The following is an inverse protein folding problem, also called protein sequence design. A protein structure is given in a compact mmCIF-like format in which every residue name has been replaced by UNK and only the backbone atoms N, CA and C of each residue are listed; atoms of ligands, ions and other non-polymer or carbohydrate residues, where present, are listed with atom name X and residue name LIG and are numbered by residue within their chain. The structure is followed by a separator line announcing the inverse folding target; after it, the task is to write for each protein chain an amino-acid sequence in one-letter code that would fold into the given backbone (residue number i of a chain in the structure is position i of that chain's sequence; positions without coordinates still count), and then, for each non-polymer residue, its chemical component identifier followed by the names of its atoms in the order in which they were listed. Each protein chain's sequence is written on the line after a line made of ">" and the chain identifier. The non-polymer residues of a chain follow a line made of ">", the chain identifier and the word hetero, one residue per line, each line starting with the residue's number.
data_IF_576860715122
#
_entry.id   IF_576860715122
#
_cell.length_a   1.000
_cell.length_b   1.000
_cell.length_c   1.000
_cell.angle_alpha   90.00
_cell.angle_beta   90.00
_cell.angle_gamma   90.00
#
_symmetry.space_group_name_H-M   'P 1'
#
loop_
_entity.id
_entity.type
_entity.pdbx_description
1 polymer ?
#
# COMPACT_ATOMS: atom_id res chain seq x y z
N UNK A 1 -10.61 5.11 -84.99
CA UNK A 1 -11.81 5.85 -84.65
C UNK A 1 -12.82 4.84 -84.00
N UNK A 2 -13.16 4.84 -82.67
CA UNK A 2 -13.57 4.17 -81.86
C UNK A 2 -15.10 4.03 -81.38
N UNK A 3 -16.02 3.10 -81.68
CA UNK A 3 -17.62 3.37 -80.93
C UNK A 3 -17.45 3.03 -79.64
N UNK A 4 -18.20 3.53 -78.91
CA UNK A 4 -18.92 2.56 -77.72
C UNK A 4 -20.04 3.50 -77.30
N UNK A 5 -20.83 2.63 -77.88
CA UNK A 5 -21.86 1.34 -76.78
C UNK A 5 -22.53 1.97 -75.80
N UNK A 6 -23.93 2.21 -76.15
CA UNK A 6 -25.04 2.40 -74.99
C UNK A 6 -25.80 1.01 -74.73
N UNK A 7 -25.37 0.46 -73.57
CA UNK A 7 -26.21 -0.82 -73.46
C UNK A 7 -27.13 -0.28 -72.46
N UNK A 8 -28.66 -0.18 -73.69
CA UNK A 8 -29.80 -0.46 -72.43
C UNK A 8 -29.78 -2.43 -71.52
N UNK A 9 -29.72 -2.33 -70.38
CA UNK A 9 -29.84 -3.30 -69.82
C UNK A 9 -31.41 -3.16 -69.11
N UNK A 10 -32.28 -3.55 -69.61
CA UNK A 10 -33.63 -3.97 -68.59
C UNK A 10 -33.04 -4.78 -68.00
N UNK A 11 -33.86 -4.47 -66.68
CA UNK A 11 -33.95 -5.47 -65.33
C UNK A 11 -35.15 -6.14 -64.82
N UNK A 12 -35.50 -7.55 -65.25
CA UNK A 12 -36.19 -7.93 -65.35
C UNK A 12 -36.60 -7.89 -63.53
N UNK A 13 -38.37 -8.02 -63.38
CA UNK A 13 -38.81 -7.73 -62.70
C UNK A 13 -39.20 -9.48 -62.43
N UNK A 14 -38.86 -10.49 -61.64
CA UNK A 14 -39.23 -11.75 -61.35
C UNK A 14 -39.75 -11.91 -59.64
N UNK A 15 -40.81 -11.79 -59.40
CA UNK A 15 -41.54 -11.82 -57.88
C UNK A 15 -42.05 -13.63 -57.72
N UNK A 16 -41.59 -13.48 -56.18
CA UNK A 16 -42.83 -15.03 -55.81
C UNK A 16 -41.45 -16.14 -56.04
N UNK A 17 -41.32 -16.74 -54.92
CA UNK A 17 -40.98 -17.91 -54.40
C UNK A 17 -40.90 -18.13 -52.77
N UNK A 18 -41.36 -18.25 -52.09
CA UNK A 18 -40.86 -18.39 -50.52
C UNK A 18 -40.37 -19.69 -50.48
N UNK A 19 -39.09 -19.37 -49.82
CA UNK A 19 -38.57 -20.43 -49.26
C UNK A 19 -37.33 -20.26 -48.50
N UNK A 20 -37.86 -20.09 -46.80
CA UNK A 20 -36.76 -19.92 -45.86
C UNK A 20 -36.03 -21.72 -45.48
N UNK A 21 -34.90 -21.97 -44.97
CA UNK A 21 -34.49 -21.86 -44.48
C UNK A 21 -33.18 -21.24 -43.60
N UNK A 22 -32.07 -21.80 -42.06
CA UNK A 22 -31.86 -21.15 -41.00
C UNK A 22 -30.42 -20.34 -41.13
N UNK A 23 -30.97 -19.70 -40.12
CA UNK A 23 -29.68 -19.03 -39.63
C UNK A 23 -28.70 -17.94 -40.21
N UNK A 24 -28.94 -17.11 -40.04
CA UNK A 24 -27.93 -16.27 -39.38
C UNK A 24 -28.39 -15.07 -38.55
N UNK A 25 -27.99 -15.35 -36.96
CA UNK A 25 -27.74 -13.82 -36.04
C UNK A 25 -27.36 -13.31 -36.65
N UNK A 26 -27.42 -12.00 -37.30
CA UNK A 26 -26.47 -11.07 -37.66
C UNK A 26 -25.92 -10.84 -36.25
N UNK A 27 -24.83 -10.93 -36.14
CA UNK A 27 -24.02 -10.44 -34.72
C UNK A 27 -24.23 -8.75 -35.06
N UNK A 28 -24.98 -7.83 -34.23
CA UNK A 28 -25.28 -6.46 -33.79
C UNK A 28 -24.48 -6.40 -33.31
N UNK A 29 -23.44 -5.53 -34.81
CA UNK A 29 -21.95 -5.22 -34.54
C UNK A 29 -22.70 -3.82 -33.57
N UNK A 30 -22.22 -3.43 -32.39
CA UNK A 30 -22.46 -3.15 -31.52
C UNK A 30 -22.15 -1.30 -31.31
N UNK A 31 -20.99 -1.50 -32.48
CA UNK A 31 -20.17 -0.24 -33.07
C UNK A 31 -21.14 1.03 -33.91
N UNK A 32 -22.39 0.63 -34.41
CA UNK A 32 -22.58 0.79 -35.39
C UNK A 32 -24.17 1.97 -34.93
N UNK A 33 -24.04 2.53 -33.66
CA UNK A 33 -24.79 3.15 -33.13
C UNK A 33 -24.50 4.75 -33.98
N UNK A 34 -24.85 5.69 -34.65
CA UNK A 34 -25.05 6.95 -35.14
C UNK A 34 -24.11 7.60 -33.77
N UNK A 35 -23.04 8.21 -34.14
CA UNK A 35 -22.37 9.54 -33.14
C UNK A 35 -23.42 10.34 -33.22
N UNK A 36 -24.26 10.63 -31.57
CA UNK A 36 -24.76 11.70 -31.35
C UNK A 36 -24.02 13.28 -31.75
N UNK A 37 -23.92 13.67 -32.51
CA UNK A 37 -23.05 14.93 -32.97
C UNK A 37 -24.05 16.05 -32.44
N UNK A 38 -23.12 17.02 -31.82
CA UNK A 38 -23.66 18.51 -30.95
C UNK A 38 -24.16 19.22 -32.40
N UNK A 39 -25.50 19.92 -32.26
CA UNK A 39 -25.29 20.77 -33.61
C UNK A 39 -24.57 22.12 -33.20
N UNK A 40 -23.91 22.40 -34.74
CA UNK A 40 -23.08 23.52 -34.71
C UNK A 40 -23.98 24.83 -33.91
N UNK A 41 -22.47 25.47 -33.31
CA UNK A 41 -23.55 26.98 -32.50
C UNK A 41 -24.48 27.61 -33.18
N UNK A 42 -24.52 27.67 -34.37
CA UNK A 42 -25.15 28.67 -35.22
C UNK A 42 -27.17 27.76 -35.85
N UNK A 43 -26.95 26.81 -35.28
CA UNK A 43 -27.90 25.83 -36.28
C UNK A 43 -29.14 25.57 -35.16
N UNK A 44 -29.22 25.56 -34.29
CA UNK A 44 -30.25 25.35 -32.97
C UNK A 44 -29.73 25.18 -32.10
N UNK A 45 -30.35 24.96 -30.60
CA UNK A 45 -30.11 24.79 -29.71
C UNK A 45 -30.48 23.00 -29.14
N UNK A 46 -29.21 22.68 -28.78
CA UNK A 46 -28.81 21.65 -28.15
C UNK A 46 -30.35 20.77 -27.51
N UNK A 47 -30.83 19.26 -27.79
CA UNK A 47 -31.81 19.17 -26.99
C UNK A 47 -31.03 17.98 -25.53
N UNK A 48 -32.24 17.87 -24.93
CA UNK A 48 -31.33 17.34 -23.54
C UNK A 48 -30.77 16.76 -23.49
N UNK A 49 -31.33 15.56 -24.60
CA UNK A 49 -30.38 13.86 -24.44
C UNK A 49 -28.79 14.12 -24.95
N UNK A 50 -28.80 15.33 -26.24
CA UNK A 50 -27.78 15.53 -26.78
C UNK A 50 -26.35 16.33 -25.81
N UNK A 51 -27.33 17.28 -24.82
CA UNK A 51 -26.76 18.01 -23.77
C UNK A 51 -25.96 16.79 -22.80
N UNK A 52 -26.69 15.77 -22.77
CA UNK A 52 -26.84 14.63 -21.24
C UNK A 52 -25.73 13.77 -22.54
N UNK A 53 -25.60 13.11 -23.20
CA UNK A 53 -25.13 12.74 -24.22
C UNK A 53 -23.49 13.04 -24.04
N UNK A 54 -23.49 14.56 -24.18
CA UNK A 54 -21.86 15.22 -24.08
C UNK A 54 -21.44 15.43 -22.36
N UNK A 55 -22.21 15.56 -21.83
CA UNK A 55 -21.85 15.64 -20.48
C UNK A 55 -21.14 14.35 -19.75
N UNK A 56 -22.20 13.01 -20.00
CA UNK A 56 -21.42 11.81 -19.70
C UNK A 56 -20.29 11.21 -19.52
N UNK A 57 -19.80 11.37 -20.46
CA UNK A 57 -18.41 10.93 -20.54
C UNK A 57 -17.63 11.92 -19.70
N UNK A 58 -18.13 12.94 -19.70
CA UNK A 58 -16.67 13.99 -18.47
C UNK A 58 -17.25 13.59 -17.15
N UNK A 59 -18.95 13.28 -16.44
CA UNK A 59 -19.21 12.61 -15.93
C UNK A 59 -18.29 11.31 -15.28
N UNK A 60 -18.16 10.51 -16.20
CA UNK A 60 -17.41 9.23 -16.35
C UNK A 60 -16.16 9.47 -16.18
N UNK A 61 -15.71 10.12 -16.75
CA UNK A 61 -14.17 10.12 -16.67
C UNK A 61 -13.98 11.15 -14.90
N UNK A 62 -14.61 11.87 -14.84
CA UNK A 62 -14.01 12.23 -13.14
C UNK A 62 -14.64 11.43 -12.20
N UNK A 63 -16.12 10.41 -12.53
CA UNK A 63 -15.75 9.47 -11.33
C UNK A 63 -14.75 8.64 -10.98
N UNK A 64 -14.40 8.36 -12.63
CA UNK A 64 -13.28 7.27 -12.67
C UNK A 64 -11.78 7.75 -11.96
N UNK A 65 -11.36 9.10 -11.96
CA UNK A 65 -10.48 9.56 -11.60
C UNK A 65 -10.77 10.03 -10.26
N UNK A 66 -11.44 10.09 -9.75
CA UNK A 66 -12.26 9.69 -8.34
C UNK A 66 -12.04 8.64 -7.89
N UNK A 67 -12.40 7.48 -8.36
CA UNK A 67 -12.38 6.64 -7.61
C UNK A 67 -10.94 5.69 -7.68
N UNK A 68 -10.28 5.79 -8.88
CA UNK A 68 -8.69 5.65 -9.01
C UNK A 68 -8.11 6.37 -7.57
N UNK A 69 -8.22 7.45 -7.24
CA UNK A 69 -7.99 8.31 -6.51
C UNK A 69 -8.39 7.82 -5.01
N UNK A 70 -9.28 7.75 -4.55
CA UNK A 70 -9.75 6.73 -3.96
C UNK A 70 -9.24 5.28 -3.33
N UNK A 71 -9.34 4.72 -4.10
CA UNK A 71 -8.45 3.73 -4.09
C UNK A 71 -6.90 3.51 -3.54
N UNK A 72 -6.19 4.44 -4.91
CA UNK A 72 -5.07 4.60 -4.14
C UNK A 72 -4.59 5.40 -2.19
N UNK A 73 -5.51 6.38 -2.00
CA UNK A 73 -5.53 6.47 -0.83
C UNK A 73 -6.14 5.66 0.23
N UNK A 74 -7.44 5.00 0.02
CA UNK A 74 -7.96 4.34 1.05
C UNK A 74 -7.42 2.94 1.22
N UNK A 75 -7.14 2.44 0.33
CA UNK A 75 -6.97 0.99 -0.11
C UNK A 75 -5.38 0.40 -0.01
N UNK A 76 -4.35 1.58 -1.13
CA UNK A 76 -3.16 1.17 -1.04
C UNK A 76 -2.38 2.12 0.40
N UNK A 77 -2.46 2.96 0.79
CA UNK A 77 -2.32 3.53 1.76
C UNK A 77 -2.33 2.84 2.98
N UNK A 78 -3.58 2.64 2.89
CA UNK A 78 -3.77 1.87 4.10
C UNK A 78 -3.36 0.32 4.83
N UNK A 79 -3.74 -0.13 3.75
CA UNK A 79 -3.25 -2.07 3.42
C UNK A 79 -1.99 -2.54 3.43
N UNK A 80 -0.69 -1.53 2.69
CA UNK A 80 0.27 -2.11 2.44
C UNK A 80 1.01 -2.54 3.79
N UNK A 81 1.29 -3.74 3.98
CA UNK A 81 2.48 -4.39 4.82
C UNK A 81 3.15 -3.69 5.57
N UNK A 82 3.08 -3.29 7.10
CA UNK A 82 3.77 -2.49 8.00
C UNK A 82 4.91 -3.16 8.07
N UNK A 83 6.58 -2.49 8.07
CA UNK A 83 7.85 -3.47 8.36
C UNK A 83 7.21 -4.59 9.37
N UNK A 84 7.77 -5.95 9.68
CA UNK A 84 7.64 -7.12 10.45
C UNK A 84 9.25 -6.84 11.25
N UNK A 85 9.21 -6.41 12.45
CA UNK A 85 10.21 -7.11 13.66
C UNK A 85 9.90 -8.21 14.14
N UNK A 86 10.82 -8.83 14.31
CA UNK A 86 11.40 -10.42 14.99
C UNK A 86 12.81 -10.36 15.07
N UNK A 87 12.68 -11.33 16.28
CA UNK A 87 14.22 -11.03 17.23
C UNK A 87 14.90 -12.21 16.60
N UNK A 88 15.58 -12.03 16.25
CA UNK A 88 16.87 -13.28 15.98
C UNK A 88 18.26 -13.73 16.82
N UNK A 89 18.84 -13.12 17.59
CA UNK A 89 19.40 -12.90 18.70
C UNK A 89 18.97 -11.92 20.32
N UNK A 90 19.53 -12.19 21.44
CA UNK A 90 19.32 -11.65 22.16
C UNK A 90 20.85 -11.65 23.08
N UNK A 91 22.10 -11.63 23.28
CA UNK A 91 23.01 -11.46 24.07
C UNK A 91 22.65 -10.09 25.40
N UNK A 92 23.39 -10.87 26.77
CA UNK A 92 23.16 -10.27 28.60
C UNK A 92 24.39 -10.15 28.61
N UNK A 93 25.13 -9.35 28.52
CA UNK A 93 25.86 -9.12 29.16
C UNK A 93 26.11 -8.42 30.55
N UNK A 94 26.84 -9.11 31.17
CA UNK A 94 26.79 -8.65 32.76
C UNK A 94 27.98 -8.39 33.41
N UNK A 95 28.51 -7.16 33.72
CA UNK A 95 29.65 -6.89 34.67
C UNK A 95 29.32 -5.86 35.02
N UNK A 96 28.76 -4.54 35.09
CA UNK A 96 28.05 -3.80 36.74
C UNK A 96 26.73 -3.33 36.49
N UNK A 97 26.28 -2.89 34.97
CA UNK A 97 24.75 -3.13 34.79
C UNK A 97 24.55 -3.60 33.61
N UNK A 98 23.02 -4.46 33.58
CA UNK A 98 22.88 -5.40 32.70
C UNK A 98 22.43 -4.91 31.02
N UNK A 99 23.94 -5.23 29.88
CA UNK A 99 23.51 -4.72 28.87
C UNK A 99 22.96 -5.58 27.99
N UNK A 100 21.65 -5.45 27.37
CA UNK A 100 21.20 -5.44 26.49
C UNK A 100 21.85 -5.37 24.90
N UNK A 101 22.13 -6.68 24.29
CA UNK A 101 22.20 -6.99 22.85
C UNK A 101 21.19 -7.69 22.14
N UNK A 102 20.49 -6.76 21.11
CA UNK A 102 19.16 -7.50 20.36
C UNK A 102 19.43 -7.51 19.26
N UNK A 103 19.48 -8.44 18.14
CA UNK A 103 19.39 -8.37 17.35
C UNK A 103 17.64 -8.36 16.29
N UNK A 104 17.18 -7.59 15.97
CA UNK A 104 16.15 -7.67 14.93
C UNK A 104 16.71 -7.56 14.02
N UNK A 105 15.82 -8.85 13.15
CA UNK A 105 15.07 -9.02 12.18
C UNK A 105 13.98 -8.27 11.31
N UNK A 106 14.57 -7.53 10.84
CA UNK A 106 13.23 -6.18 9.85
C UNK A 106 12.64 -7.33 8.53
N UNK A 107 11.81 -7.76 8.67
CA UNK A 107 11.04 -8.13 6.90
C UNK A 107 10.21 -7.25 6.51
N UNK A 108 10.39 -6.99 5.45
CA UNK A 108 9.34 -6.03 4.40
C UNK A 108 9.63 -5.08 4.54
N UNK A 109 10.49 -4.15 5.02
CA UNK A 109 10.41 -1.93 5.31
C UNK A 109 10.03 -2.04 3.92
N UNK A 110 8.75 -1.97 3.65
CA UNK A 110 8.31 -1.64 2.26
C UNK A 110 9.04 -0.49 1.88
N UNK A 111 9.12 0.09 0.36
CA UNK A 111 9.66 0.79 -0.02
C UNK A 111 9.00 2.16 0.66
N UNK A 112 7.95 2.58 0.93
CA UNK A 112 7.05 3.23 1.37
C UNK A 112 7.37 4.00 2.80
N UNK A 113 7.89 3.10 3.42
CA UNK A 113 8.85 3.19 4.78
C UNK A 113 9.98 3.45 5.38
N UNK A 114 10.20 4.74 5.47
CA UNK A 114 11.76 5.09 6.15
C UNK A 114 11.76 4.78 7.71
N UNK A 115 12.71 4.11 7.87
CA UNK A 115 12.97 3.84 9.48
C UNK A 115 14.55 4.40 9.54
N UNK A 116 14.63 5.58 10.64
CA UNK A 116 15.45 6.31 11.07
C UNK A 116 15.88 4.98 12.29
N UNK A 117 17.60 5.04 12.55
CA UNK A 117 18.36 4.25 13.11
C UNK A 117 19.11 4.70 14.36
N UNK A 118 19.14 6.38 14.48
CA UNK A 118 19.57 7.08 14.75
C UNK A 118 19.28 6.85 16.51
N UNK A 119 20.67 7.25 17.47
CA UNK A 119 20.09 7.19 18.69
C UNK A 119 18.97 8.26 19.64
N UNK A 120 18.79 9.35 18.94
CA UNK A 120 18.47 9.73 19.11
C UNK A 120 16.77 9.90 18.80
N UNK A 121 16.41 9.02 17.73
CA UNK A 121 15.09 8.97 17.00
C UNK A 121 14.71 7.27 17.93
N UNK A 122 15.32 6.58 18.46
CA UNK A 122 15.52 5.18 18.87
C UNK A 122 14.99 5.40 20.64
N UNK A 123 13.64 5.11 21.42
CA UNK A 123 13.86 4.94 22.47
C UNK A 123 13.79 3.35 22.97
N UNK A 124 13.48 2.49 23.72
CA UNK A 124 13.57 1.71 24.43
C UNK A 124 12.88 1.47 25.86
N UNK A 125 12.23 0.48 25.71
CA UNK A 125 11.64 0.40 27.59
C UNK A 125 11.95 -1.25 27.63
N UNK A 126 12.06 -1.82 28.78
CA UNK A 126 11.98 -3.02 29.42
C UNK A 126 11.10 -3.59 30.32
N UNK A 127 10.03 -4.05 30.25
CA UNK A 127 9.23 -3.79 31.33
C UNK A 127 8.71 -2.71 31.51
N UNK A 128 8.29 -2.30 32.77
CA UNK A 128 8.14 -0.76 33.08
C UNK A 128 8.83 -0.01 33.19
N UNK A 129 10.52 -0.47 32.90
CA UNK A 129 10.98 0.87 33.00
C UNK A 129 11.98 1.14 31.82
N UNK A 130 12.19 2.28 31.75
CA UNK A 130 12.95 3.16 30.31
C UNK A 130 14.53 2.31 30.49
N UNK A 131 14.97 2.37 29.43
CA UNK A 131 16.18 1.85 29.03
C UNK A 131 16.53 2.84 28.35
N UNK A 132 18.10 3.04 28.43
CA UNK A 132 19.14 3.91 27.77
C UNK A 132 19.41 3.17 26.96
N UNK A 133 19.33 3.91 25.03
CA UNK A 133 20.17 3.20 24.14
C UNK A 133 21.41 3.39 24.50
N UNK A 134 22.49 2.54 24.09
CA UNK A 134 23.79 3.15 24.23
C UNK A 134 24.19 3.25 22.37
N UNK A 135 23.61 2.17 21.59
CA UNK A 135 24.14 2.31 20.21
C UNK A 135 23.03 1.33 19.46
N UNK A 136 22.62 1.86 18.10
CA UNK A 136 22.18 1.04 16.95
C UNK A 136 22.46 1.32 15.87
N UNK A 137 22.29 0.06 15.12
CA UNK A 137 23.18 -0.11 13.64
C UNK A 137 22.00 -0.74 13.16
N UNK A 138 22.58 -0.65 11.88
CA UNK A 138 21.72 -1.23 10.96
C UNK A 138 22.68 -2.01 9.87
N UNK A 139 22.06 -2.99 9.34
CA UNK A 139 22.73 -4.03 8.20
C UNK A 139 22.17 -4.43 7.15
N UNK A 140 22.04 -4.18 6.10
CA UNK A 140 20.63 -5.09 4.88
C UNK A 140 21.89 -6.22 4.12
N UNK A 141 20.79 -7.08 4.59
CA UNK A 141 20.81 -8.65 4.63
C UNK A 141 20.45 -8.70 3.20
N UNK A 142 19.55 -8.12 2.50
CA UNK A 142 18.82 -8.04 1.31
C UNK A 142 17.86 -7.33 0.92
N UNK A 143 17.74 -7.52 -0.11
CA UNK A 143 16.48 -6.04 -0.71
C UNK A 143 15.45 -5.99 0.01
N UNK A 144 15.36 -6.97 1.08
CA UNK A 144 13.66 -7.26 1.64
C UNK A 144 13.87 -7.12 3.20
N UNK A 145 14.99 -7.49 3.47
CA UNK A 145 15.45 -8.21 5.27
C UNK A 145 16.65 -6.94 5.32
N UNK A 146 16.87 -6.57 6.68
CA UNK A 146 17.60 -5.63 7.25
C UNK A 146 17.95 -6.21 8.88
N UNK A 147 19.00 -6.38 9.12
CA UNK A 147 19.09 -6.81 10.47
C UNK A 147 19.55 -5.24 11.41
N UNK A 148 19.09 -4.96 12.18
CA UNK A 148 18.99 -4.41 13.01
C UNK A 148 19.63 -4.37 14.98
N UNK A 149 20.93 -4.50 15.27
CA UNK A 149 21.44 -4.45 15.94
C UNK A 149 21.54 -3.17 16.86
N UNK A 150 21.09 -3.47 18.09
CA UNK A 150 20.66 -3.02 19.44
C UNK A 150 21.25 -3.06 20.66
N UNK A 151 21.77 -2.21 21.03
CA UNK A 151 22.57 -1.94 22.08
C UNK A 151 21.96 -1.04 23.61
N UNK A 152 21.26 -1.52 24.51
CA UNK A 152 20.86 -0.55 25.94
C UNK A 152 20.68 -1.29 27.05
N UNK A 153 20.67 -0.44 27.97
CA UNK A 153 21.08 -0.81 29.36
C UNK A 153 19.72 -0.28 30.45
N UNK A 154 19.20 -1.34 31.10
CA UNK A 154 17.91 -1.26 31.40
C UNK A 154 18.30 -0.81 33.28
N UNK A 155 17.72 0.32 33.07
CA UNK A 155 17.70 1.06 35.13
C UNK A 155 17.23 -0.92 36.03
N UNK A 156 18.31 -0.56 36.56
CA UNK A 156 18.49 -2.07 37.95
C UNK A 156 16.90 -1.75 38.67
N UNK A 157 16.27 -2.25 38.41
CA UNK A 157 15.43 -1.95 39.74
C UNK A 157 15.11 -2.89 40.90
N UNK A 158 15.61 -2.41 41.83
CA UNK A 158 15.92 -3.16 43.39
C UNK A 158 16.59 -4.39 43.11
N UNK A 159 17.78 -4.62 43.20
CA UNK A 159 18.23 -6.05 42.69
C UNK A 159 17.62 -7.16 43.63
N UNK A 160 16.63 -7.69 44.06
CA UNK A 160 15.87 -8.67 44.62
C UNK A 160 14.42 -9.07 44.66
N UNK A 161 13.90 -9.05 43.05
CA UNK A 161 12.98 -9.23 42.96
C UNK A 161 12.61 -9.91 41.24
N UNK A 162 11.99 -10.91 41.06
CA UNK A 162 11.53 -11.46 40.01
C UNK A 162 12.44 -11.48 38.64
N UNK A 163 13.48 -12.35 38.69
CA UNK A 163 14.44 -12.66 37.75
C UNK A 163 13.90 -13.53 36.65
N UNK A 164 12.87 -14.30 37.18
CA UNK A 164 11.81 -15.52 35.87
C UNK A 164 10.76 -14.79 35.49
N UNK A 165 10.26 -13.89 35.66
CA UNK A 165 9.26 -13.18 34.56
C UNK A 165 9.60 -12.66 33.17
N UNK A 166 8.50 -13.29 32.33
CA UNK A 166 8.80 -13.10 30.67
C UNK A 166 8.79 -11.03 30.99
N UNK A 167 9.88 -11.04 30.38
CA UNK A 167 9.82 -9.33 29.99
C UNK A 167 9.33 -9.48 28.63
N UNK A 168 8.67 -7.60 28.77
CA UNK A 168 8.74 -7.15 27.26
C UNK A 168 9.14 -6.34 26.98
N UNK A 169 9.76 -6.20 25.77
CA UNK A 169 10.47 -4.54 25.52
C UNK A 169 9.45 -4.21 24.15
N UNK A 170 9.73 -3.12 24.75
CA UNK A 170 8.82 -2.02 23.52
C UNK A 170 9.98 -0.90 23.03
N UNK A 171 9.79 -1.20 21.81
CA UNK A 171 10.99 -0.66 21.19
C UNK A 171 10.46 0.21 20.20
N UNK A 172 10.57 1.86 20.27
CA UNK A 172 10.23 2.93 19.37
C UNK A 172 10.94 3.28 18.50
N UNK A 173 10.68 3.57 16.95
CA UNK A 173 11.68 3.80 16.46
C UNK A 173 11.09 4.96 15.74
N UNK A 174 11.95 6.21 15.33
CA UNK A 174 10.99 6.99 14.23
C UNK A 174 10.73 6.77 12.84
N UNK A 175 10.07 7.22 11.84
CA UNK A 175 9.90 6.76 11.09
C UNK A 175 9.44 7.83 10.48
N UNK A 176 8.89 7.70 9.00
CA UNK A 176 8.47 8.22 7.42
C UNK A 176 7.43 7.20 7.06
N UNK A 177 6.32 7.80 6.75
CA UNK A 177 5.40 6.74 5.72
C UNK A 177 5.38 8.09 4.61
N UNK A 178 5.72 7.41 3.22
CA UNK A 178 5.62 8.30 1.62
C UNK A 178 4.30 7.72 1.52
N UNK A 179 3.31 8.58 0.78
CA UNK A 179 2.08 8.24 1.06
C UNK A 179 2.13 8.60 -0.37
N UNK A 180 0.40 8.31 -1.04
CA UNK A 180 0.64 8.26 -2.69
C UNK A 180 0.17 9.78 -3.25
N UNK A 181 -0.60 10.56 -2.34
CA UNK A 181 -1.07 11.58 -3.00
C UNK A 181 -0.98 12.87 -1.84
N UNK A 182 -0.60 12.47 -0.63
CA UNK A 182 -0.21 13.37 0.45
C UNK A 182 1.39 13.50 0.72
N UNK A 183 1.55 14.75 1.29
CA UNK A 183 3.11 14.61 2.49
C UNK A 183 3.55 13.51 2.61
N UNK A 184 4.46 12.95 2.73
CA UNK A 184 5.23 11.99 3.58
C UNK A 184 4.79 12.28 5.02
N UNK A 185 4.11 11.86 5.96
CA UNK A 185 3.30 11.42 6.82
C UNK A 185 4.36 10.71 8.03
N UNK A 186 4.93 11.84 9.11
CA UNK A 186 6.11 11.35 10.10
C UNK A 186 5.15 10.54 11.32
N UNK A 187 6.09 9.36 11.76
CA UNK A 187 5.45 8.99 12.91
C UNK A 187 6.14 7.92 13.29
N UNK A 188 6.53 6.94 14.20
CA UNK A 188 6.70 6.08 15.14
C UNK A 188 6.60 4.80 15.02
N UNK A 189 7.49 3.58 14.33
CA UNK A 189 7.48 2.29 14.32
C UNK A 189 7.11 1.35 15.71
N UNK A 190 6.45 1.11 16.57
CA UNK A 190 6.15 0.89 17.41
C UNK A 190 6.59 -0.79 17.67
N UNK A 191 7.27 -1.33 18.26
CA UNK A 191 7.33 -2.65 18.43
C UNK A 191 7.28 -2.99 19.69
N UNK A 192 6.62 -4.33 19.88
CA UNK A 192 6.47 -4.98 21.07
C UNK A 192 7.07 -6.16 20.88
N UNK A 193 7.83 -6.65 21.71
CA UNK A 193 8.13 -8.52 22.02
C UNK A 193 8.44 -8.60 23.37
N UNK A 194 7.35 -9.97 23.34
CA UNK A 194 7.08 -10.76 24.72
C UNK A 194 7.37 -11.73 24.80
N UNK A 195 8.07 -12.35 26.31
CA UNK A 195 8.31 -13.74 26.43
C UNK A 195 9.80 -13.55 26.31
N UNK A 196 10.98 -12.00 26.65
CA UNK A 196 12.04 -12.20 26.55
C UNK A 196 12.80 -12.89 28.12
N UNK A 197 13.16 -14.12 27.27
CA UNK A 197 14.05 -14.68 28.53
C UNK A 197 15.04 -14.38 28.38
N UNK A 198 16.39 -14.16 29.43
CA UNK A 198 17.80 -14.04 29.53
C UNK A 198 18.53 -15.03 28.78
N UNK A 199 17.81 -16.73 28.76
CA UNK A 199 18.35 -17.67 28.21
C UNK A 199 17.85 -17.56 26.77
N UNK A 200 18.77 -18.29 25.84
CA UNK A 200 18.62 -18.05 24.80
C UNK A 200 17.95 -19.62 23.96
N UNK A 201 17.20 -20.54 24.85
CA UNK A 201 16.60 -21.22 24.70
C UNK A 201 15.15 -21.21 23.79
N UNK A 202 14.85 -20.06 24.39
CA UNK A 202 13.02 -19.64 24.32
C UNK A 202 13.08 -18.86 22.47
N UNK A 203 14.13 -18.62 21.88
CA UNK A 203 13.96 -17.52 20.75
C UNK A 203 12.55 -17.78 20.12
N UNK A 204 12.22 -18.96 19.71
CA UNK A 204 10.92 -19.14 18.71
C UNK A 204 9.86 -18.94 19.37
N UNK A 205 9.57 -18.77 20.78
CA UNK A 205 8.59 -18.67 21.68
C UNK A 205 8.45 -16.82 21.70
N UNK A 206 9.40 -16.16 21.49
CA UNK A 206 8.84 -14.91 21.25
C UNK A 206 8.30 -14.01 20.31
N UNK A 207 7.25 -13.28 20.64
CA UNK A 207 5.83 -12.87 19.62
C UNK A 207 6.47 -11.73 19.57
N UNK A 208 6.55 -10.71 18.60
CA UNK A 208 6.78 -9.84 18.61
C UNK A 208 5.64 -9.22 17.78
N UNK A 209 5.34 -8.32 17.80
CA UNK A 209 4.10 -7.04 17.37
C UNK A 209 4.91 -5.87 16.70
N UNK A 210 4.72 -5.66 15.98
CA UNK A 210 4.91 -4.41 14.82
C UNK A 210 4.12 -3.33 14.32
N UNK A 211 3.37 -2.43 14.68
CA UNK A 211 2.73 -1.18 14.08
C UNK A 211 3.47 0.42 14.24
N UNK A 212 2.92 0.96 12.98
CA UNK A 212 3.43 2.30 12.98
C UNK A 212 2.14 3.07 13.45
N UNK A 213 2.59 4.19 14.47
CA UNK A 213 2.12 5.10 15.04
C UNK A 213 2.17 6.77 14.12
N UNK A 214 1.36 7.27 12.89
CA UNK A 214 1.31 8.44 12.77
C UNK A 214 1.77 9.46 13.67
N UNK A 215 2.73 10.95 13.79
CA UNK A 215 2.80 11.53 14.31
C UNK A 215 1.49 12.96 13.85
N UNK A 216 0.58 12.79 14.96
CA UNK A 216 -0.58 13.95 14.69
C UNK A 216 -0.09 15.16 15.12
N UNK A 217 -0.01 16.05 13.70
CA UNK A 217 -0.06 17.14 13.48
C UNK A 217 -1.22 17.63 14.43
N UNK A 218 -1.28 18.18 15.86
CA UNK A 218 -1.97 18.78 15.97
C UNK A 218 -1.82 20.30 15.38
N UNK A 219 -2.66 20.75 14.30
CA UNK A 219 -2.42 22.25 14.05
C UNK A 219 -3.11 22.99 15.09
N UNK A 220 -1.68 23.52 15.62
CA UNK A 220 -2.09 25.20 15.99
C UNK A 220 -2.65 25.97 15.46
#
# INVERSE_FOLDING_TARGET
>A
MALAYQTNHTVLEVDTGDQTPPSSSALRQWWSRPIATYPASNDREPTCMEATAHITPCCGGLFTVIAVFCIFLLVVDKSLPHAKFSIQAIDVFHSDVATWHVDFLVKNPTSRYSIYYDGDDASVRLGPLNAAVLNISRRRESRDVTVLSLVFVGEEGNGNDVVSEPLDVKLKLRGKHKRYVDSDEAGHFDVRCQNLTRSHENIHKIICQSCFTPLNMLYL
#
